data_IF_734379821978
#
_entry.id   IF_734379821978
#
_cell.length_a   1.000
_cell.length_b   1.000
_cell.length_c   1.000
_cell.angle_alpha   90.00
_cell.angle_beta   90.00
_cell.angle_gamma   90.00
#
_symmetry.space_group_name_H-M   'P 1'
#
loop_
_entity.id
_entity.type
_entity.pdbx_description
1 polymer ?
#
# COMPACT_ATOMS: atom_id res chain seq x y z
N UNK A 1 -0.76 14.16 -0.30
CA UNK A 1 -0.87 12.90 -1.41
C UNK A 1 -1.90 12.24 -0.45
N UNK A 2 -2.01 11.16 -1.73
CA UNK A 2 -3.11 9.99 -1.15
C UNK A 2 -2.16 8.64 -1.25
N UNK A 3 -2.20 7.97 0.05
CA UNK A 3 -1.91 6.85 0.19
C UNK A 3 -1.65 6.14 -0.83
N UNK A 4 -2.71 5.42 -1.38
CA UNK A 4 -2.56 4.51 -2.91
C UNK A 4 -2.26 4.88 -3.41
N UNK A 5 -2.33 6.21 -3.57
CA UNK A 5 -1.30 6.39 -5.12
C UNK A 5 0.22 6.25 -4.91
N UNK A 6 0.74 6.87 -3.28
CA UNK A 6 1.91 6.71 -3.03
C UNK A 6 2.29 4.86 -3.13
N UNK A 7 1.75 3.92 -2.85
CA UNK A 7 1.35 2.51 -2.52
C UNK A 7 2.20 1.88 -4.28
N UNK A 8 1.00 2.43 -5.17
CA UNK A 8 0.96 2.44 -6.62
C UNK A 8 2.32 2.59 -7.25
N UNK A 9 2.70 3.86 -6.89
CA UNK A 9 4.00 4.35 -7.74
C UNK A 9 4.82 3.54 -7.21
N UNK A 10 5.01 3.19 -5.61
CA UNK A 10 6.10 2.59 -5.99
C UNK A 10 6.30 1.16 -6.34
N UNK A 11 4.92 0.27 -6.12
CA UNK A 11 5.26 -1.13 -6.88
C UNK A 11 5.26 -0.96 -8.29
N UNK A 12 5.01 0.27 -9.36
CA UNK A 12 5.28 0.22 -9.93
C UNK A 12 6.80 0.42 -10.66
N UNK A 13 7.68 0.75 -10.00
CA UNK A 13 9.03 0.56 -10.05
C UNK A 13 9.42 -0.65 -10.48
N UNK A 14 8.70 -1.44 -9.34
CA UNK A 14 9.23 -3.28 -10.11
C UNK A 14 8.76 -3.86 -10.97
N UNK A 15 9.37 -4.19 -11.85
CA UNK A 15 9.45 -4.79 -13.38
C UNK A 15 7.87 -5.81 -13.10
N UNK A 16 7.13 -5.79 -14.62
CA UNK A 16 6.07 -6.80 -14.18
C UNK A 16 6.35 -8.29 -13.45
N UNK A 17 5.87 -8.58 -12.48
CA UNK A 17 5.88 -9.63 -12.12
C UNK A 17 4.92 -10.41 -10.55
N UNK A 18 5.07 -11.61 -10.63
CA UNK A 18 3.81 -11.81 -9.78
C UNK A 18 3.77 -10.75 -8.58
N UNK A 19 5.19 -10.96 -7.92
CA UNK A 19 5.63 -10.52 -6.61
C UNK A 19 4.89 -9.12 -6.93
N UNK A 20 4.72 -7.93 -8.16
CA UNK A 20 4.08 -6.84 -8.09
C UNK A 20 2.54 -6.99 -8.36
N UNK A 21 2.30 -7.99 -8.40
CA UNK A 21 0.76 -8.28 -8.85
C UNK A 21 -0.13 -8.77 -7.66
N UNK A 22 0.94 -9.34 -6.70
CA UNK A 22 0.54 -10.13 -5.12
C UNK A 22 0.44 -8.74 -4.29
N UNK A 23 1.39 -7.81 -4.40
CA UNK A 23 1.48 -6.56 -3.26
C UNK A 23 0.56 -5.65 -3.66
N UNK A 24 0.19 -5.85 -4.73
CA UNK A 24 -1.25 -4.62 -5.24
C UNK A 24 -1.98 -5.42 -5.01
N UNK A 25 -2.77 -6.54 -5.04
CA UNK A 25 -3.73 -7.47 -4.26
C UNK A 25 -3.67 -6.97 -2.95
N UNK A 26 -2.63 -7.48 -2.76
CA UNK A 26 -3.08 -7.50 -0.56
C UNK A 26 -3.38 -5.47 -0.48
N UNK A 27 -2.66 -4.73 -1.31
CA UNK A 27 -2.79 -3.26 -0.74
C UNK A 27 -4.57 -2.87 -1.21
N UNK A 28 -4.66 -3.27 -2.21
CA UNK A 28 -6.05 -3.15 -2.64
C UNK A 28 -7.22 -4.01 -1.88
N UNK A 29 -6.83 -4.86 -1.15
CA UNK A 29 -7.74 -5.98 -0.53
C UNK A 29 -7.86 -5.07 1.15
N UNK A 30 -6.66 -4.31 1.59
CA UNK A 30 -6.66 -4.04 2.66
C UNK A 30 -7.62 -2.64 2.63
N UNK A 31 -7.31 -2.00 1.48
CA UNK A 31 -8.60 -0.53 1.09
C UNK A 31 -10.40 -1.06 1.15
N UNK A 32 -10.08 -2.23 0.36
CA UNK A 32 -11.11 -2.55 0.21
C UNK A 32 -12.57 -3.15 1.54
N UNK A 33 -11.84 -3.80 2.54
CA UNK A 33 -11.92 -4.27 3.46
C UNK A 33 -12.38 -3.40 4.67
N UNK A 34 -11.67 -1.77 3.89
CA UNK A 34 -12.30 -0.78 5.34
C UNK A 34 -12.94 0.38 4.83
N UNK A 35 -13.12 0.14 3.28
CA UNK A 35 -13.81 1.17 2.72
C UNK A 35 -15.68 1.26 3.31
N UNK A 36 -15.91 0.95 4.32
CA UNK A 36 -16.87 1.22 4.80
C UNK A 36 -17.13 2.07 5.97
N UNK A 37 -16.32 2.09 6.82
CA UNK A 37 -15.10 3.04 7.83
C UNK A 37 -15.85 4.53 7.37
N UNK A 38 -16.82 5.25 8.30
CA UNK A 38 -16.82 6.10 7.91
C UNK A 38 -16.44 7.19 9.48
N UNK A 39 -16.07 6.52 10.69
CA UNK A 39 -15.66 7.42 11.54
C UNK A 39 -14.24 8.00 11.57
N UNK A 40 -14.45 9.41 11.75
CA UNK A 40 -12.63 9.80 11.36
C UNK A 40 -11.40 9.73 11.70
N UNK A 41 -11.88 9.34 13.32
CA UNK A 41 -10.60 8.91 14.05
C UNK A 41 -10.05 7.64 13.42
N UNK A 42 -11.18 6.62 13.27
CA UNK A 42 -10.50 5.52 12.84
C UNK A 42 -10.08 5.28 11.09
N UNK A 43 -10.38 6.00 10.49
CA UNK A 43 -10.05 6.30 9.23
C UNK A 43 -8.18 6.69 8.98
N UNK A 44 -7.99 7.95 10.14
CA UNK A 44 -6.73 8.50 10.21
C UNK A 44 -6.05 7.45 10.75
N UNK A 45 -6.53 7.03 11.91
CA UNK A 45 -5.56 5.82 12.04
C UNK A 45 -5.60 4.51 11.08
N UNK A 46 -6.20 3.75 10.34
CA UNK A 46 -5.74 3.08 9.70
C UNK A 46 -4.92 3.87 8.50
N UNK A 47 -4.98 5.58 7.78
CA UNK A 47 -4.07 5.82 6.93
C UNK A 47 -2.69 5.92 7.48
N UNK A 48 -2.68 5.80 9.21
CA UNK A 48 -1.06 6.15 9.65
C UNK A 48 -0.46 4.56 9.74
N UNK A 49 -1.53 3.88 10.22
CA UNK A 49 -0.67 2.42 10.53
C UNK A 49 -0.49 1.64 8.99
N UNK A 50 -1.25 1.87 7.88
CA UNK A 50 -0.86 1.96 6.62
C UNK A 50 0.20 2.30 6.09
N UNK A 51 0.79 3.59 6.33
CA UNK A 51 1.83 4.24 6.09
C UNK A 51 3.22 3.78 6.39
N UNK A 52 3.14 3.32 8.14
CA UNK A 52 4.25 2.71 8.59
C UNK A 52 3.98 1.07 7.78
N UNK A 53 3.05 0.76 7.60
CA UNK A 53 2.93 -0.63 6.98
C UNK A 53 4.20 -0.22 5.35
N UNK A 54 3.91 0.80 4.82
CA UNK A 54 4.39 0.90 3.46
C UNK A 54 5.31 1.51 3.36
N UNK A 55 6.28 2.33 4.68
CA UNK A 55 7.47 2.59 5.21
C UNK A 55 8.10 1.49 5.40
N UNK A 56 7.89 0.47 6.05
CA UNK A 56 8.47 -1.05 6.01
C UNK A 56 8.55 -1.52 4.99
N UNK A 57 7.68 -1.37 3.93
CA UNK A 57 7.96 -2.22 2.97
C UNK A 57 8.52 -1.91 1.63
N UNK A 58 9.06 -0.22 1.92
CA UNK A 58 9.60 0.08 0.93
C UNK A 58 10.94 -0.19 0.31
N UNK A 59 11.72 -0.79 1.85
CA UNK A 59 13.18 -1.48 1.27
C UNK A 59 12.83 -2.40 0.52
N UNK A 60 11.89 -3.62 0.89
CA UNK A 60 11.54 -4.89 -0.02
C UNK A 60 11.17 -4.48 -1.35
N UNK A 61 10.33 -3.60 -1.64
CA UNK A 61 10.37 -2.99 -3.14
C UNK A 61 11.25 -2.33 -3.62
N UNK A 62 12.39 -1.25 -3.35
CA UNK A 62 13.51 -1.04 -3.81
C UNK A 62 14.64 -2.38 -4.13
N UNK A 63 14.39 -2.82 -3.42
CA UNK A 63 15.42 -4.82 -3.57
C UNK A 63 14.74 -5.53 -4.72
N UNK A 64 13.41 -5.07 -4.97
CA UNK A 64 12.67 -6.18 -5.86
C UNK A 64 12.69 -5.00 -7.33
N UNK A 65 13.31 -3.92 -7.14
CA UNK A 65 12.67 -3.08 -8.20
C UNK A 65 14.52 -3.00 -8.72
N UNK A 66 15.89 -3.25 -8.16
CA UNK A 66 17.41 -3.47 -8.92
C UNK A 66 17.29 -5.33 -9.44
#
# INVERSE_FOLDING_TARGET
MNLWREIVRALNKIPTSSTRAELREFARGEFERQKDVTDIQHVRYLISSGKAQFDAMKRYIDEQAG
#
